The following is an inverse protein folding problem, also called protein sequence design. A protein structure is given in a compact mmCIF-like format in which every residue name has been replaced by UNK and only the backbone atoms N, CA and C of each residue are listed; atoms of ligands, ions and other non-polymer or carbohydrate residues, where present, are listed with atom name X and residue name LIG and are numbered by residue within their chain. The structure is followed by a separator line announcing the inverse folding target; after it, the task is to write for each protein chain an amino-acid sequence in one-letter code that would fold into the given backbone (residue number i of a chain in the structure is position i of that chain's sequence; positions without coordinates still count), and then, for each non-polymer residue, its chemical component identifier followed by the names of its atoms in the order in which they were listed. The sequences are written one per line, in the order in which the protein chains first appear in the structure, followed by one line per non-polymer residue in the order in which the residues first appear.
data_IF_616063128246
#
_entry.id   IF_616063128246
#
_cell.length_a   1.000
_cell.length_b   1.000
_cell.length_c   1.000
_cell.angle_alpha   90.00
_cell.angle_beta   90.00
_cell.angle_gamma   90.00
#
_symmetry.space_group_name_H-M   'P 1'
#
loop_
_entity.id
_entity.type
_entity.pdbx_description
1 polymer ?
#
# COMPACT_ATOMS: atom_id res chain seq x y z
N UNK A 1 -5.00 17.29 5.00
CA UNK A 1 -5.50 16.02 4.56
C UNK A 1 -6.07 16.78 3.07
N UNK A 2 -5.87 16.03 1.69
CA UNK A 2 -6.32 16.65 0.45
C UNK A 2 -7.57 16.13 0.34
N UNK A 3 -8.80 16.46 0.69
CA UNK A 3 -9.66 15.94 0.72
C UNK A 3 -10.43 16.76 0.04
N UNK A 4 -11.12 16.27 -1.54
CA UNK A 4 -11.97 17.03 -2.25
C UNK A 4 -13.53 17.99 -1.91
N UNK A 5 -14.17 18.76 -1.75
CA UNK A 5 -15.16 19.45 -1.48
C UNK A 5 -16.23 18.60 -1.88
N UNK A 6 -17.18 18.64 -1.50
CA UNK A 6 -18.59 17.59 -1.70
C UNK A 6 -18.87 17.80 -2.56
N UNK A 7 -20.08 16.91 -3.25
CA UNK A 7 -20.32 16.91 -4.95
C UNK A 7 -21.52 18.08 -5.23
N UNK A 8 -22.48 17.99 -3.94
CA UNK A 8 -23.27 18.80 -3.95
C UNK A 8 -23.40 20.16 -4.03
N UNK A 9 -22.16 20.56 -3.25
CA UNK A 9 -21.49 22.11 -3.14
C UNK A 9 -21.11 22.34 -5.04
N UNK A 10 -20.23 21.52 -5.35
CA UNK A 10 -19.70 22.03 -6.54
C UNK A 10 -20.98 21.92 -8.04
N UNK A 11 -22.23 20.80 -7.30
CA UNK A 11 -23.01 20.84 -8.51
C UNK A 11 -23.88 22.39 -7.65
N UNK A 12 -24.52 23.02 -7.08
CA UNK A 12 -24.90 24.10 -6.94
C UNK A 12 -24.19 25.36 -7.59
N UNK A 13 -23.18 25.18 -7.42
CA UNK A 13 -22.25 26.42 -7.95
C UNK A 13 -22.06 26.25 -9.41
N UNK A 14 -21.85 25.39 -10.41
CA UNK A 14 -22.55 25.37 -11.10
C UNK A 14 -23.36 25.63 -11.98
N UNK A 15 -24.26 25.00 -11.01
CA UNK A 15 -25.62 25.36 -11.41
C UNK A 15 -25.85 27.07 -11.41
N UNK A 16 -25.38 27.95 -10.61
CA UNK A 16 -25.86 29.03 -10.89
C UNK A 16 -25.28 29.97 -11.46
N UNK A 17 -23.96 29.51 -12.10
CA UNK A 17 -22.82 29.91 -13.04
C UNK A 17 -23.47 29.84 -14.42
N UNK A 18 -24.00 28.14 -14.47
CA UNK A 18 -24.98 28.03 -15.85
C UNK A 18 -26.37 28.83 -15.92
N UNK A 19 -27.05 29.24 -14.63
CA UNK A 19 -28.24 30.18 -14.42
C UNK A 19 -27.90 31.91 -14.91
N UNK A 20 -26.36 32.22 -15.34
CA UNK A 20 -25.85 33.99 -15.64
C UNK A 20 -25.07 33.87 -14.68
N UNK A 21 -25.17 33.57 -12.59
CA UNK A 21 -24.00 34.06 -12.45
C UNK A 21 -22.40 34.20 -12.88
N UNK A 22 -21.76 35.25 -12.35
CA UNK A 22 -20.64 35.32 -12.88
C UNK A 22 -19.55 34.73 -11.53
N UNK A 23 -18.20 34.12 -11.88
CA UNK A 23 -17.72 33.06 -10.85
C UNK A 23 -17.21 33.73 -9.71
N UNK A 24 -17.37 35.12 -9.77
CA UNK A 24 -17.20 35.83 -8.72
C UNK A 24 -18.60 35.93 -7.56
N UNK A 25 -19.47 35.74 -7.96
CA UNK A 25 -20.84 36.46 -7.82
C UNK A 25 -20.91 34.73 -7.12
N UNK A 26 -21.59 33.63 -7.81
CA UNK A 26 -21.59 31.88 -7.48
C UNK A 26 -20.26 31.81 -5.77
N UNK A 27 -18.62 32.21 -6.45
CA UNK A 27 -17.84 32.05 -5.36
C UNK A 27 -17.93 32.85 -4.16
N UNK A 28 -18.33 33.64 -4.23
CA UNK A 28 -18.81 34.56 -2.66
C UNK A 28 -20.19 33.78 -2.14
N UNK A 29 -21.57 33.83 -3.06
CA UNK A 29 -22.87 33.05 -2.59
C UNK A 29 -22.09 31.99 -1.66
N UNK A 30 -21.51 31.20 -2.12
CA UNK A 30 -21.52 29.33 -1.54
C UNK A 30 -19.69 29.96 -0.97
N UNK A 31 -19.25 30.28 -0.56
CA UNK A 31 -18.26 30.69 0.56
C UNK A 31 -16.65 29.69 -0.51
N UNK A 32 -16.92 29.67 -1.58
CA UNK A 32 -15.65 29.33 -2.23
C UNK A 32 -14.56 30.37 -2.89
N UNK A 33 -13.22 29.70 -3.19
CA UNK A 33 -12.39 30.20 -3.91
C UNK A 33 -13.15 30.41 -5.58
N UNK A 34 -12.85 31.43 -6.26
CA UNK A 34 -13.30 31.93 -7.56
C UNK A 34 -12.48 31.17 -8.50
N UNK A 35 -11.34 30.69 -7.88
CA UNK A 35 -10.52 29.55 -9.03
C UNK A 35 -10.71 28.18 -8.72
N UNK A 36 -11.41 27.87 -7.74
CA UNK A 36 -12.29 26.39 -7.65
C UNK A 36 -13.81 26.83 -8.34
N UNK A 37 -14.48 27.44 -8.33
CA UNK A 37 -15.81 27.81 -9.21
C UNK A 37 -15.48 27.60 -10.45
N UNK A 38 -14.49 28.24 -11.15
CA UNK A 38 -14.28 28.13 -12.51
C UNK A 38 -13.32 26.80 -12.83
N UNK A 39 -12.43 26.01 -12.19
CA UNK A 39 -12.56 25.11 -12.12
C UNK A 39 -14.01 24.17 -12.44
N UNK A 40 -14.77 24.20 -11.41
CA UNK A 40 -16.03 23.46 -11.39
C UNK A 40 -16.54 23.31 -13.17
N UNK A 41 -16.44 24.83 -13.20
CA UNK A 41 -17.15 24.95 -14.47
C UNK A 41 -16.85 24.49 -15.52
N UNK A 42 -15.51 25.04 -15.66
CA UNK A 42 -14.42 24.08 -16.90
C UNK A 42 -14.64 22.93 -17.06
N UNK A 43 -14.50 22.26 -15.76
CA UNK A 43 -14.80 20.62 -15.83
C UNK A 43 -16.24 19.97 -16.52
N UNK A 44 -17.17 20.96 -15.59
CA UNK A 44 -18.50 20.80 -16.85
C UNK A 44 -18.54 20.63 -18.13
N UNK A 45 -18.06 21.78 -18.91
CA UNK A 45 -18.16 22.23 -19.92
C UNK A 45 -16.57 20.71 -20.83
N UNK A 46 -16.45 20.15 -20.23
CA UNK A 46 -15.61 19.49 -20.65
C UNK A 46 -15.90 17.85 -20.60
N UNK A 47 -16.45 17.82 -19.60
CA UNK A 47 -16.23 16.35 -19.19
C UNK A 47 -17.84 15.96 -18.59
N UNK A 48 -19.01 17.23 -18.96
CA UNK A 48 -19.91 16.81 -18.22
C UNK A 48 -20.40 16.32 -16.87
N UNK A 49 -19.59 16.84 -16.13
CA UNK A 49 -19.96 16.19 -14.61
C UNK A 49 -19.01 17.32 -13.57
N UNK A 50 -19.17 17.37 -12.07
CA UNK A 50 -18.67 17.96 -11.52
C UNK A 50 -17.72 17.54 -10.44
N UNK A 51 -17.74 16.35 -10.69
CA UNK A 51 -16.66 14.87 -9.38
C UNK A 51 -15.85 15.06 -9.24
N UNK A 52 -14.89 15.00 -8.46
CA UNK A 52 -13.63 15.30 -8.56
C UNK A 52 -12.76 14.29 -9.32
N UNK A 53 -11.85 14.62 -9.91
CA UNK A 53 -10.59 13.60 -10.40
C UNK A 53 -10.71 12.14 -9.69
N UNK A 54 -9.69 11.27 -9.99
CA UNK A 54 -9.33 10.58 -9.00
C UNK A 54 -8.24 10.92 -8.13
N UNK A 55 -8.41 11.08 -6.60
CA UNK A 55 -7.60 11.83 -5.70
C UNK A 55 -6.20 10.61 -5.88
N UNK A 56 -5.33 10.61 -5.88
CA UNK A 56 -3.93 9.50 -5.75
C UNK A 56 -4.25 8.71 -6.74
N UNK A 57 -3.61 7.47 -6.47
CA UNK A 57 -2.93 6.05 -7.18
C UNK A 57 -2.65 6.01 -8.79
N UNK A 58 -2.74 7.40 -9.22
CA UNK A 58 -1.81 7.52 -10.91
C UNK A 58 -0.69 6.79 -11.11
N UNK A 59 -0.02 6.62 -10.26
CA UNK A 59 1.16 5.85 -10.14
C UNK A 59 0.94 3.92 -10.39
N UNK A 60 1.26 3.91 -11.54
CA UNK A 60 1.13 2.43 -11.84
C UNK A 60 1.92 1.33 -11.35
N UNK A 61 1.91 0.60 -10.32
CA UNK A 61 2.30 -0.70 -9.79
C UNK A 61 3.82 -1.11 -10.64
N UNK A 62 4.87 -1.17 -10.29
CA UNK A 62 6.38 -1.87 -11.06
C UNK A 62 6.21 -2.75 -11.71
N UNK A 63 5.27 -3.86 -10.69
CA UNK A 63 5.34 -5.21 -10.98
C UNK A 63 4.11 -5.52 -11.81
N UNK A 64 3.57 -5.31 -11.93
CA UNK A 64 2.24 -5.22 -12.76
C UNK A 64 2.97 -5.87 -14.20
N UNK A 65 3.80 -5.26 -15.16
CA UNK A 65 4.45 -6.49 -16.42
C UNK A 65 4.83 -7.57 -16.20
N UNK A 66 5.23 -8.16 -14.91
CA UNK A 66 6.14 -9.16 -14.35
C UNK A 66 4.99 -10.08 -13.48
N UNK A 67 3.88 -9.50 -13.81
CA UNK A 67 2.83 -10.42 -12.74
C UNK A 67 2.85 -12.02 -13.21
N UNK A 68 2.70 -12.23 -14.85
CA UNK A 68 2.72 -13.71 -14.96
C UNK A 68 3.82 -14.54 -14.33
N UNK A 69 4.69 -13.95 -14.77
CA UNK A 69 6.38 -14.58 -13.89
C UNK A 69 6.50 -14.56 -12.48
N UNK A 70 5.96 -13.71 -11.96
CA UNK A 70 6.25 -13.87 -10.73
C UNK A 70 4.85 -14.87 -10.19
N UNK A 71 3.93 -14.86 -10.82
CA UNK A 71 2.83 -16.22 -10.19
C UNK A 71 3.77 -17.34 -10.36
N UNK A 72 4.30 -17.67 -11.62
CA UNK A 72 4.43 -18.63 -12.03
C UNK A 72 5.88 -19.49 -11.22
N UNK A 73 6.84 -18.31 -10.87
CA UNK A 73 8.02 -18.57 -9.71
C UNK A 73 7.28 -19.13 -8.72
N UNK A 74 6.47 -18.15 -7.68
CA UNK A 74 6.06 -18.90 -6.56
C UNK A 74 5.17 -20.36 -6.66
N UNK A 75 4.11 -20.22 -7.75
CA UNK A 75 3.97 -21.58 -7.67
C UNK A 75 5.08 -22.60 -8.13
N UNK A 76 6.20 -22.18 -8.38
CA UNK A 76 7.04 -23.48 -8.71
C UNK A 76 7.21 -23.81 -7.14
N UNK A 77 7.96 -22.79 -6.56
CA UNK A 77 8.26 -22.61 -5.01
C UNK A 77 7.71 -21.86 -4.14
N UNK A 78 6.79 -21.94 -3.35
CA UNK A 78 6.13 -21.45 -2.47
C UNK A 78 7.11 -21.00 -1.05
N UNK A 79 8.07 -21.42 -1.10
CA UNK A 79 8.58 -21.34 0.75
C UNK A 79 9.74 -19.67 -0.31
N UNK A 80 9.47 -19.48 -1.25
CA UNK A 80 10.83 -19.18 -1.42
C UNK A 80 10.47 -17.58 -0.94
N UNK A 81 11.40 -16.90 -0.08
CA UNK A 81 11.76 -15.80 0.73
C UNK A 81 11.54 -14.61 -0.48
N UNK A 82 11.08 -13.69 0.06
CA UNK A 82 10.55 -12.38 -0.87
C UNK A 82 12.23 -11.25 -0.84
N UNK A 83 13.12 -11.40 -0.33
CA UNK A 83 14.63 -11.48 -0.73
C UNK A 83 15.32 -12.17 -1.46
N UNK A 84 14.69 -13.08 -1.71
CA UNK A 84 15.48 -14.43 -3.06
C UNK A 84 14.40 -13.57 -4.26
N UNK A 85 13.50 -13.63 -4.24
CA UNK A 85 12.72 -13.27 -5.29
C UNK A 85 12.59 -11.82 -5.65
N UNK A 86 12.96 -10.54 -5.02
CA UNK A 86 13.93 -9.51 -5.39
C UNK A 86 14.97 -9.71 -5.84
N UNK A 87 15.73 -10.57 -5.24
CA UNK A 87 17.23 -11.05 -6.39
C UNK A 87 16.76 -10.98 -7.73
N UNK A 88 15.95 -12.39 -8.20
CA UNK A 88 15.85 -13.03 -9.20
C UNK A 88 15.54 -11.88 -10.25
N UNK A 89 14.30 -10.96 -9.54
CA UNK A 89 13.59 -9.81 -10.12
C UNK A 89 15.01 -8.59 -10.32
N UNK A 90 15.84 -8.51 -9.63
CA UNK A 90 16.72 -7.56 -9.77
C UNK A 90 17.95 -8.09 -11.76
N UNK A 91 17.83 -9.54 -11.34
CA UNK A 91 18.98 -10.09 -12.47
C UNK A 91 17.80 -9.58 -14.03
N UNK A 92 16.66 -9.84 -13.82
CA UNK A 92 16.05 -9.61 -14.84
C UNK A 92 15.52 -8.46 -15.27
N UNK A 93 16.36 -7.39 -14.73
CA UNK A 93 16.33 -5.76 -14.63
C UNK A 93 15.22 -5.12 -14.25
N UNK A 94 14.52 -5.70 -13.33
CA UNK A 94 12.96 -5.19 -12.77
C UNK A 94 13.80 -4.87 -11.66
N UNK A 95 13.80 -3.06 -11.06
CA UNK A 95 13.97 -2.62 -10.01
C UNK A 95 12.44 -2.43 -9.03
N UNK A 96 12.07 -3.59 -8.31
CA UNK A 96 11.33 -3.33 -7.36
C UNK A 96 12.16 -3.20 -5.63
N UNK A 97 11.16 -2.82 -4.88
CA UNK A 97 11.23 -2.81 -3.57
C UNK A 97 10.88 -3.67 -3.01
N UNK A 98 11.11 -3.97 -1.86
CA UNK A 98 10.83 -5.43 -1.18
C UNK A 98 8.87 -4.78 -0.65
N UNK A 99 8.37 -3.24 -0.22
CA UNK A 99 7.41 -3.50 -0.23
C UNK A 99 6.45 -3.18 -1.46
N UNK A 100 6.89 -3.20 -2.94
CA UNK A 100 6.30 -3.26 -3.82
C UNK A 100 5.71 -4.40 -4.09
N UNK A 101 7.07 -5.56 -4.16
CA UNK A 101 6.35 -7.20 -3.86
C UNK A 101 5.37 -7.21 -2.97
N UNK A 102 5.75 -7.09 -1.52
CA UNK A 102 4.66 -7.25 -0.71
C UNK A 102 3.26 -6.72 -1.08
N UNK A 103 2.90 -5.69 -1.38
CA UNK A 103 1.90 -5.45 -2.31
C UNK A 103 1.37 -5.76 -3.74
N UNK A 104 2.26 -6.23 -4.25
CA UNK A 104 1.81 -6.87 -5.66
C UNK A 104 1.70 -8.30 -4.75
N UNK A 105 1.56 -9.60 -4.12
CA UNK A 105 1.60 -10.42 -3.20
C UNK A 105 0.15 -10.36 -2.94
N UNK A 106 -0.04 -9.37 -1.91
CA UNK A 106 -1.31 -8.83 -0.87
C UNK A 106 -2.31 -8.75 -2.00
N UNK A 107 -2.50 -8.14 -3.08
CA UNK A 107 -3.58 -7.62 -4.25
C UNK A 107 -3.91 -8.79 -4.74
N UNK A 108 -2.92 -10.14 -4.85
CA UNK A 108 -2.93 -11.22 -5.62
C UNK A 108 -3.40 -12.31 -4.39
N UNK A 109 -3.66 -12.16 -3.35
CA UNK A 109 -4.53 -12.46 -2.21
C UNK A 109 -3.41 -13.77 -1.58
N UNK A 110 -2.00 -13.36 -2.18
CA UNK A 110 -0.92 -14.69 -1.71
C UNK A 110 -0.54 -14.21 -0.44
N UNK A 111 -1.10 -15.13 0.70
CA UNK A 111 -0.65 -15.00 2.26
C UNK A 111 -0.07 -16.39 2.15
N UNK A 112 1.47 -16.51 2.81
CA UNK A 112 1.61 -17.73 3.44
C UNK A 112 0.79 -17.98 4.39
N UNK A 113 0.26 -19.27 4.39
CA UNK A 113 -0.29 -20.17 5.26
C UNK A 113 0.60 -20.74 6.16
N UNK A 114 1.04 -19.87 7.97
CA UNK A 114 1.81 -20.70 8.62
C UNK A 114 0.94 -21.95 9.13
N UNK A 115 1.27 -23.50 8.59
CA UNK A 115 1.24 -24.19 9.46
C UNK A 115 2.13 -24.26 11.00
N UNK A 116 1.94 -24.21 12.11
CA UNK A 116 2.23 -24.13 13.08
C UNK A 116 2.65 -25.57 13.49
N UNK A 117 4.13 -26.19 13.27
CA UNK A 117 4.86 -27.47 13.73
C UNK A 117 4.36 -27.39 15.11
N UNK A 118 3.38 -27.82 15.49
CA UNK A 118 2.66 -28.03 16.84
C UNK A 118 4.37 -28.95 17.51
N UNK A 119 5.22 -28.57 17.40
CA UNK A 119 6.06 -29.27 18.16
C UNK A 119 5.69 -28.23 19.72
N UNK A 120 5.26 -29.41 20.81
CA UNK A 120 5.19 -28.81 21.94
C UNK A 120 7.02 -28.46 22.30
N UNK A 121 7.25 -27.01 22.82
CA UNK A 121 8.10 -27.01 23.61
C UNK A 121 8.51 -28.21 24.89
N UNK A 122 9.20 -29.11 24.64
CA UNK A 122 9.94 -30.41 25.62
C UNK A 122 9.84 -29.73 26.53
N UNK A 123 9.18 -30.07 27.80
CA UNK A 123 9.27 -29.63 29.36
C UNK A 123 10.86 -29.34 29.39
N UNK A 124 11.26 -28.68 30.31
CA UNK A 124 12.72 -28.15 30.33
C UNK A 124 13.04 -29.21 31.69
N UNK A 125 13.83 -30.26 30.97
CA UNK A 125 14.45 -31.71 31.79
C UNK A 125 15.19 -31.02 32.71
N UNK A 126 14.76 -31.17 33.76
CA UNK A 126 16.00 -30.71 35.20
C UNK A 126 17.27 -31.35 34.90
N UNK A 127 18.09 -30.33 34.53
CA UNK A 127 19.74 -30.61 34.28
C UNK A 127 19.67 -31.38 35.49
N UNK A 128 20.86 -32.28 35.54
CA UNK A 128 21.00 -32.55 37.29
C UNK A 128 22.01 -31.87 37.87
N UNK A 129 22.35 -31.47 38.71
CA UNK A 129 23.18 -30.31 39.38
C UNK A 129 24.63 -30.91 39.14
N UNK A 130 25.17 -29.78 38.85
CA UNK A 130 26.95 -30.16 38.71
C UNK A 130 27.17 -30.76 39.71
N UNK A 131 28.02 -31.78 39.45
CA UNK A 131 29.07 -32.20 40.76
C UNK A 131 30.11 -31.25 41.61
N UNK A 132 30.18 -31.22 42.64
CA UNK A 132 31.33 -30.26 43.15
C UNK A 132 32.55 -30.28 42.93
N UNK A 133 33.58 -29.50 42.78
CA UNK A 133 34.32 -29.08 41.96
C UNK A 133 35.32 -29.82 42.93
N UNK A 134 36.47 -31.24 42.88
CA UNK A 134 37.29 -30.88 43.56
C UNK A 134 38.38 -29.68 43.98
N UNK A 135 38.69 -30.44 45.73
CA UNK A 135 39.76 -28.88 45.91
C UNK A 135 41.00 -29.47 45.26
N UNK A 136 41.88 -28.44 45.17
CA UNK A 136 42.81 -28.17 44.39
C UNK A 136 43.81 -28.37 46.01
N UNK A 137 45.24 -29.00 45.82
CA UNK A 137 45.91 -29.42 46.51
C UNK A 137 46.69 -28.02 47.16
N UNK A 138 47.18 -27.27 47.98
CA UNK A 138 47.44 -26.71 48.52
C UNK A 138 49.19 -27.30 48.04
N UNK A 139 50.58 -26.23 47.62
CA UNK A 139 51.68 -26.39 47.36
C UNK A 139 52.59 -26.37 48.65
N UNK A 140 53.82 -27.12 48.35
CA UNK A 140 54.56 -27.93 49.74
C UNK A 140 55.34 -26.56 50.43
#
# INVERSE_FOLDING_TARGET
MSRAYSIDLRERVVAAMASGASARAAAAQFGVSVASAVRWSQRQRRTGGVAPGRLGGHRKPVLLPEREWLLARIAAEPDLTLRALLGELRDRGVKASYGALWLFLDRERLSFKKKPVRQRAGSSGRRPPTDAVAQIPEPA
#
